data_IF_647762523401
#
_entry.id   IF_647762523401
#
_cell.length_a   1.000
_cell.length_b   1.000
_cell.length_c   1.000
_cell.angle_alpha   90.00
_cell.angle_beta   90.00
_cell.angle_gamma   90.00
#
_symmetry.space_group_name_H-M   'P 1'
#
loop_
_entity.id
_entity.type
_entity.pdbx_description
1 polymer ?
#
# COMPACT_ATOMS: atom_id res chain seq x y z
N UNK A 1 13.66 18.15 4.45
CA UNK A 1 13.71 17.65 3.07
C UNK A 1 12.84 16.86 2.62
N UNK A 2 13.02 15.38 2.81
CA UNK A 2 12.43 14.83 2.27
C UNK A 2 10.39 14.83 1.96
N UNK A 3 10.08 15.12 3.14
CA UNK A 3 8.79 15.41 3.47
C UNK A 3 8.02 16.51 1.96
N UNK A 4 9.30 17.23 2.18
CA UNK A 4 8.85 19.12 1.44
C UNK A 4 8.33 18.37 -0.08
N UNK A 5 10.12 18.14 -0.85
CA UNK A 5 9.94 17.33 -1.82
C UNK A 5 8.92 16.55 -1.86
N UNK A 6 8.27 15.78 -1.29
CA UNK A 6 7.09 14.96 -1.50
C UNK A 6 5.80 15.30 -1.74
N UNK A 7 6.02 16.94 -1.27
CA UNK A 7 4.48 17.30 -0.90
C UNK A 7 4.91 18.18 -2.47
N UNK A 8 6.04 19.09 -2.87
CA UNK A 8 5.86 19.84 -4.15
C UNK A 8 5.96 19.00 -5.02
N UNK A 9 6.03 17.90 -5.35
CA UNK A 9 5.92 16.48 -6.54
C UNK A 9 4.67 16.28 -6.29
N UNK A 10 3.85 15.72 -5.80
CA UNK A 10 2.13 15.76 -5.18
C UNK A 10 1.32 16.46 -5.86
N UNK A 11 1.93 17.87 -5.83
CA UNK A 11 1.47 19.12 -6.51
C UNK A 11 1.18 19.09 -7.31
N UNK A 12 2.41 19.07 -7.88
CA UNK A 12 3.04 19.17 -9.76
C UNK A 12 2.33 18.38 -10.36
N UNK A 13 2.05 17.21 -9.55
CA UNK A 13 1.24 15.51 -10.56
C UNK A 13 0.03 16.11 -10.81
N UNK A 14 -0.63 16.33 -9.53
CA UNK A 14 -2.16 17.19 -9.37
C UNK A 14 -2.88 18.02 -9.87
N UNK A 15 -1.56 19.36 -9.78
CA UNK A 15 -1.96 20.10 -10.97
C UNK A 15 -2.17 19.71 -12.72
N UNK A 16 -0.93 19.16 -13.14
CA UNK A 16 -0.53 18.34 -14.52
C UNK A 16 -1.92 17.02 -14.42
N UNK A 17 -1.99 16.12 -13.93
CA UNK A 17 -3.26 15.31 -14.21
C UNK A 17 -4.62 15.46 -13.40
N UNK A 18 -4.90 16.28 -13.03
CA UNK A 18 -5.78 16.56 -11.40
C UNK A 18 -6.23 15.43 -10.60
N UNK A 19 -6.26 14.25 -10.95
CA UNK A 19 -6.19 12.84 -10.02
C UNK A 19 -5.19 12.00 -9.99
N UNK A 20 -4.07 11.80 -8.45
CA UNK A 20 -3.18 11.06 -8.81
C UNK A 20 -3.01 10.54 -7.35
N UNK A 21 -2.21 9.16 -7.50
CA UNK A 21 -2.35 7.97 -6.46
C UNK A 21 -0.81 8.00 -5.96
N UNK A 22 -0.51 8.28 -4.77
CA UNK A 22 0.91 7.99 -3.76
C UNK A 22 0.95 6.53 -3.54
N UNK A 23 1.75 5.42 -4.11
CA UNK A 23 2.09 4.46 -3.73
C UNK A 23 3.33 4.52 -2.77
N UNK A 24 3.10 4.05 -1.81
CA UNK A 24 4.44 4.29 -0.31
C UNK A 24 4.17 2.59 -0.21
N UNK A 25 5.00 1.86 -0.93
CA UNK A 25 6.10 0.83 -0.14
C UNK A 25 6.88 0.35 0.69
N UNK A 26 6.51 -0.74 1.24
CA UNK A 26 7.95 -0.96 2.08
C UNK A 26 8.02 -2.68 2.07
N UNK A 27 8.93 -2.98 2.71
CA UNK A 27 8.99 -4.41 2.23
C UNK A 27 10.06 -4.84 4.32
N UNK A 28 9.17 -6.38 4.17
CA UNK A 28 9.36 -6.50 5.96
C UNK A 28 9.71 -8.04 5.69
N UNK A 29 10.80 -8.65 6.50
CA UNK A 29 10.70 -9.95 6.94
C UNK A 29 9.47 -10.92 6.82
N UNK A 30 9.08 -11.43 5.77
CA UNK A 30 8.23 -12.64 6.48
C UNK A 30 7.98 -13.27 7.43
N UNK A 31 9.00 -13.97 8.57
CA UNK A 31 9.01 -14.39 9.40
C UNK A 31 9.95 -13.84 10.56
N UNK A 32 9.20 -13.30 11.36
CA UNK A 32 9.42 -12.26 12.54
C UNK A 32 8.95 -12.75 13.81
N UNK A 33 9.95 -13.88 14.26
CA UNK A 33 9.11 -14.66 16.01
C UNK A 33 9.01 -13.71 17.25
N UNK A 34 9.90 -12.74 17.36
CA UNK A 34 9.80 -11.69 17.92
C UNK A 34 8.27 -10.90 17.97
N UNK A 35 8.19 -10.72 16.78
CA UNK A 35 6.83 -10.00 17.18
C UNK A 35 5.28 -10.22 16.49
N UNK A 36 5.30 -11.77 15.81
CA UNK A 36 4.17 -12.52 14.90
C UNK A 36 4.72 -14.02 15.04
N UNK A 37 3.48 -14.62 15.26
CA UNK A 37 3.58 -15.99 14.82
C UNK A 37 3.21 -16.85 13.49
N UNK A 38 4.24 -17.15 13.46
CA UNK A 38 4.07 -18.38 11.37
C UNK A 38 4.93 -17.14 10.48
N UNK A 39 4.21 -16.98 9.40
CA UNK A 39 5.06 -16.36 8.44
C UNK A 39 3.12 -15.21 7.96
N UNK A 40 4.43 -13.51 8.03
CA UNK A 40 3.48 -12.96 7.27
C UNK A 40 2.85 -12.94 5.85
N UNK A 41 1.70 -12.59 5.53
CA UNK A 41 1.28 -12.60 4.30
C UNK A 41 1.57 -11.62 2.94
N UNK A 42 2.15 -12.26 2.24
CA UNK A 42 3.93 -11.84 1.22
C UNK A 42 2.77 -10.42 0.82
N UNK A 43 1.76 -10.19 0.64
CA UNK A 43 1.15 -8.54 0.17
C UNK A 43 0.27 -8.00 1.72
N UNK A 44 0.86 -7.17 2.55
CA UNK A 44 0.25 -6.63 3.63
C UNK A 44 -0.31 -4.85 3.05
N UNK A 45 -1.64 -4.95 2.48
CA UNK A 45 -1.67 -3.88 1.71
C UNK A 45 -2.39 -2.54 2.82
N UNK A 46 -2.23 -1.51 2.70
CA UNK A 46 -2.85 -0.61 3.85
C UNK A 46 -3.78 0.33 3.12
N UNK A 47 -5.14 1.09 3.50
CA UNK A 47 -5.65 2.06 3.56
C UNK A 47 -5.94 2.64 4.78
N UNK A 48 -5.28 2.46 6.01
CA UNK A 48 -5.94 2.98 7.26
C UNK A 48 -7.33 3.14 7.56
N UNK A 49 -7.58 2.31 7.34
CA UNK A 49 -9.13 1.77 7.34
C UNK A 49 -9.88 2.74 6.77
N UNK A 50 -9.57 2.86 5.53
CA UNK A 50 -9.96 3.76 4.67
C UNK A 50 -10.04 4.98 4.19
N UNK A 51 -9.18 5.50 5.62
CA UNK A 51 -8.42 6.54 5.71
C UNK A 51 -7.90 7.23 4.84
N UNK A 52 -6.78 6.39 4.09
CA UNK A 52 -5.68 6.73 2.91
C UNK A 52 -5.87 6.79 1.50
N UNK A 53 -6.92 5.40 1.25
CA UNK A 53 -7.25 4.96 -0.19
C UNK A 53 -8.59 5.49 -0.18
N UNK A 54 -9.15 5.57 -1.19
CA UNK A 54 -10.70 5.78 -1.90
C UNK A 54 -11.02 3.59 -1.78
N UNK A 55 -11.92 3.52 -1.93
CA UNK A 55 -12.16 2.30 -1.18
C UNK A 55 -12.22 1.50 -2.37
N UNK A 56 -13.15 1.72 -3.81
CA UNK A 56 -12.52 1.26 -5.08
C UNK A 56 -11.30 0.76 -5.09
N UNK A 57 -10.42 1.77 -5.13
CA UNK A 57 -9.08 1.77 -5.82
C UNK A 57 -8.39 0.69 -4.77
N UNK A 58 -8.71 0.54 -3.48
CA UNK A 58 -7.96 0.07 -2.13
C UNK A 58 -8.18 -1.68 -2.55
N UNK A 59 -9.64 -1.97 -2.64
CA UNK A 59 -10.32 -3.29 -3.58
C UNK A 59 -10.39 -3.61 -4.54
N UNK A 60 -9.55 -3.09 -5.58
CA UNK A 60 -8.63 -3.39 -7.10
C UNK A 60 -7.70 -3.83 -6.61
N UNK A 61 -6.86 -3.27 -5.74
CA UNK A 61 -5.58 -3.39 -5.49
C UNK A 61 -5.39 -4.68 -4.83
N UNK A 62 -6.14 -5.09 -4.06
CA UNK A 62 -6.07 -6.42 -2.72
C UNK A 62 -6.70 -7.41 -4.06
N UNK A 63 -7.72 -7.09 -4.51
CA UNK A 63 -8.12 -8.24 -5.72
C UNK A 63 -7.18 -8.61 -6.62
N UNK A 64 -6.25 -7.73 -7.31
CA UNK A 64 -5.29 -8.16 -8.45
C UNK A 64 -4.18 -8.60 -7.17
N UNK A 65 -3.33 -8.11 -6.12
CA UNK A 65 -2.76 -8.88 -5.67
C UNK A 65 -2.79 -10.28 -5.05
N UNK A 66 -4.48 -10.83 -4.81
CA UNK A 66 -4.36 -12.24 -4.44
C UNK A 66 -4.39 -12.99 -5.40
N UNK A 67 -4.78 -12.58 -6.68
CA UNK A 67 -4.30 -13.27 -8.40
C UNK A 67 -3.40 -13.57 -8.36
N UNK A 68 -2.48 -13.09 -7.53
CA UNK A 68 -0.95 -13.28 -7.60
C UNK A 68 -0.54 -14.80 -7.64
N UNK A 69 -0.33 -15.69 -8.53
CA UNK A 69 0.30 -17.14 -8.10
C UNK A 69 1.67 -17.27 -6.82
N UNK A 70 1.10 -18.54 -6.12
CA UNK A 70 2.13 -18.43 -5.42
C UNK A 70 2.37 -17.71 -3.82
N UNK A 71 1.67 -16.31 -4.47
CA UNK A 71 1.35 -15.27 -3.21
C UNK A 71 0.49 -15.23 -2.16
N UNK A 72 0.56 -15.02 -0.94
CA UNK A 72 -0.67 -14.22 -0.14
C UNK A 72 -0.73 -12.76 -0.06
N UNK A 73 -2.43 -12.31 0.06
CA UNK A 73 -2.14 -10.83 0.18
C UNK A 73 -4.20 -10.54 0.96
N UNK A 74 -3.52 -9.31 1.90
CA UNK A 74 -4.75 -8.58 2.49
C UNK A 74 -4.79 -7.46 2.53
N UNK A 75 -6.09 -7.09 3.05
CA UNK A 75 -6.21 -5.07 3.02
C UNK A 75 -5.88 -4.70 5.14
N UNK A 76 -4.91 -3.94 5.04
CA UNK A 76 -5.48 -4.00 6.84
C UNK A 76 -5.31 -4.93 7.27
N UNK A 77 -4.61 -5.64 7.31
CA UNK A 77 -3.97 -6.64 8.06
C UNK A 77 -4.98 -7.78 8.71
#
# INVERSE_FOLDING_TARGET
>A
PYHNALQDELKRLRAEHGTIALWDAHSIRSVLPRFFEGKLTDFNLGSADGKSCDTGLASDVVAIAQRVPNHTAVLNG
#
